data_IF_038667754832
#
_entry.id   IF_038667754832
#
_cell.length_a   1.000
_cell.length_b   1.000
_cell.length_c   1.000
_cell.angle_alpha   90.00
_cell.angle_beta   90.00
_cell.angle_gamma   90.00
#
_symmetry.space_group_name_H-M   'P 1'
#
loop_
_entity.id
_entity.type
_entity.pdbx_description
1 polymer ?
#
# COMPACT_ATOMS: atom_id res chain seq x y z
N UNK A 1 7.70 -11.99 -6.42
CA UNK A 1 7.21 -11.89 -7.61
C UNK A 1 8.76 -11.88 -8.53
N UNK A 2 8.03 -12.47 -10.23
CA UNK A 2 9.21 -12.84 -10.48
C UNK A 2 9.57 -11.69 -10.84
N UNK A 3 10.85 -10.90 -10.99
CA UNK A 3 10.97 -9.70 -12.05
C UNK A 3 11.07 -9.58 -13.45
N UNK A 4 10.96 -10.80 -13.61
CA UNK A 4 10.76 -11.62 -14.90
C UNK A 4 9.25 -11.38 -15.50
N UNK A 5 8.56 -11.50 -14.92
CA UNK A 5 6.95 -11.31 -15.06
C UNK A 5 6.76 -9.54 -15.46
N UNK A 6 7.43 -8.88 -14.66
CA UNK A 6 7.56 -7.85 -15.04
C UNK A 6 8.05 -7.05 -15.89
N UNK A 7 9.07 -7.42 -16.00
CA UNK A 7 10.21 -7.23 -17.60
C UNK A 7 9.17 -7.84 -18.59
N UNK A 8 8.97 -8.71 -18.50
CA UNK A 8 8.25 -9.23 -20.10
C UNK A 8 6.70 -8.53 -20.20
N UNK A 9 6.00 -8.12 -19.43
CA UNK A 9 4.85 -6.78 -19.74
C UNK A 9 5.16 -6.00 -20.05
N UNK A 10 6.79 -5.55 -19.51
CA UNK A 10 6.70 -3.89 -19.87
C UNK A 10 7.33 -4.18 -21.12
N UNK A 11 8.38 -4.82 -21.96
CA UNK A 11 8.37 -5.23 -23.09
C UNK A 11 6.91 -5.57 -24.07
N UNK A 12 6.11 -6.42 -23.61
CA UNK A 12 5.02 -6.14 -24.41
C UNK A 12 4.11 -4.95 -24.86
N UNK A 13 3.74 -3.88 -23.33
CA UNK A 13 3.46 -2.62 -23.81
C UNK A 13 4.73 -1.74 -24.94
N UNK A 14 5.44 -1.99 -24.85
CA UNK A 14 6.51 -1.07 -25.55
C UNK A 14 6.25 -1.58 -26.67
N UNK A 15 6.34 -2.82 -27.52
CA UNK A 15 6.09 -3.41 -28.70
C UNK A 15 4.97 -2.89 -29.13
N UNK A 16 3.83 -2.80 -27.97
CA UNK A 16 2.03 -2.49 -28.61
C UNK A 16 2.28 -1.02 -29.02
N UNK A 17 3.32 -0.57 -28.08
CA UNK A 17 3.28 0.93 -28.87
C UNK A 17 3.91 1.35 -29.73
N UNK A 18 4.86 0.70 -30.10
CA UNK A 18 5.11 0.90 -31.54
C UNK A 18 4.81 0.27 -32.76
N UNK A 19 3.80 -0.67 -32.63
CA UNK A 19 3.10 -1.42 -33.04
C UNK A 19 1.94 -0.14 -33.74
N UNK A 20 1.10 0.20 -32.68
CA UNK A 20 0.37 1.36 -32.60
C UNK A 20 0.21 2.71 -33.35
N UNK A 21 1.78 2.87 -33.05
CA UNK A 21 2.66 4.34 -33.88
C UNK A 21 2.46 4.10 -35.35
N UNK A 22 3.05 2.93 -36.00
CA UNK A 22 3.48 2.74 -37.16
C UNK A 22 1.82 2.06 -37.81
N UNK A 23 0.98 1.66 -37.14
CA UNK A 23 -0.43 1.17 -37.51
C UNK A 23 -1.45 2.84 -37.72
N UNK A 24 -0.90 3.71 -36.56
CA UNK A 24 -1.57 4.90 -37.25
C UNK A 24 -1.08 5.84 -37.98
N UNK A 25 0.44 5.56 -38.25
CA UNK A 25 1.29 6.14 -39.12
C UNK A 25 0.74 5.55 -40.72
N UNK A 26 0.41 4.61 -40.83
CA UNK A 26 -0.36 3.83 -41.81
C UNK A 26 -1.58 3.90 -42.45
N UNK A 27 -2.06 3.84 -41.31
CA UNK A 27 -3.77 4.67 -41.36
C UNK A 27 -4.20 6.30 -42.04
N UNK A 28 -2.87 6.87 -41.60
CA UNK A 28 -2.85 8.38 -41.97
C UNK A 28 -2.40 8.91 -43.19
N UNK A 29 -1.58 7.83 -44.10
CA UNK A 29 -0.92 7.52 -45.33
C UNK A 29 -1.46 8.50 -46.70
N UNK A 30 -1.50 9.12 -47.10
CA UNK A 30 -2.26 9.79 -48.21
C UNK A 30 -1.86 9.04 -49.39
N UNK A 31 -0.66 8.26 -49.71
CA UNK A 31 -0.11 7.48 -50.57
C UNK A 31 -1.04 5.82 -50.11
N UNK A 32 -1.27 5.66 -49.50
CA UNK A 32 -2.26 4.19 -49.15
C UNK A 32 -3.78 4.13 -49.84
N UNK A 33 -4.16 3.50 -51.00
CA UNK A 33 -5.64 3.47 -50.54
C UNK A 33 -6.99 3.27 -49.43
N UNK A 34 -7.89 3.53 -49.42
CA UNK A 34 -9.26 4.25 -48.58
C UNK A 34 -9.14 3.05 -47.36
N UNK A 35 -9.28 1.65 -48.24
CA UNK A 35 -9.51 0.18 -47.97
C UNK A 35 -8.38 0.00 -47.02
N UNK A 36 -7.14 0.64 -47.36
CA UNK A 36 -5.99 -0.06 -46.69
C UNK A 36 -6.19 1.08 -45.08
N UNK A 37 -6.10 2.43 -45.26
CA UNK A 37 -6.13 2.88 -44.08
C UNK A 37 -7.10 3.05 -43.14
N UNK A 38 -8.60 2.10 -43.84
CA UNK A 38 -9.48 1.96 -43.18
C UNK A 38 -8.88 -0.10 -42.52
N UNK A 39 -7.92 -0.39 -43.22
CA UNK A 39 -7.76 -2.08 -42.53
C UNK A 39 -6.59 -1.41 -41.14
N UNK A 40 -5.53 -0.39 -41.30
CA UNK A 40 -4.61 -0.18 -40.15
C UNK A 40 -5.30 0.85 -38.96
N UNK A 41 -6.41 1.44 -39.69
CA UNK A 41 -7.33 2.13 -38.38
C UNK A 41 -8.15 0.98 -37.43
N UNK A 42 -8.56 -0.09 -37.99
CA UNK A 42 -9.22 -1.15 -37.12
C UNK A 42 -8.04 -1.99 -36.77
N UNK A 43 -6.82 -1.78 -36.90
CA UNK A 43 -5.42 -2.36 -36.37
C UNK A 43 -5.38 -2.08 -35.00
N UNK A 44 -5.09 -0.38 -35.44
CA UNK A 44 -4.42 0.45 -34.35
C UNK A 44 -5.64 0.21 -32.74
N UNK A 45 -7.07 0.26 -33.43
CA UNK A 45 -7.74 0.32 -32.23
C UNK A 45 -7.92 -1.36 -31.42
N UNK A 46 -7.34 -2.16 -32.18
CA UNK A 46 -7.08 -4.05 -32.26
C UNK A 46 -5.86 -3.81 -31.26
N UNK A 47 -4.93 -2.84 -31.52
CA UNK A 47 -3.83 -3.10 -30.49
C UNK A 47 -3.95 -1.86 -29.31
N UNK A 48 -4.73 -0.83 -29.48
CA UNK A 48 -4.86 -0.13 -27.87
C UNK A 48 -5.76 -1.02 -27.47
N UNK A 49 -7.13 -1.99 -27.40
CA UNK A 49 -7.15 -2.80 -26.50
C UNK A 49 -6.73 -3.59 -26.08
N UNK A 50 -5.97 -4.64 -26.87
CA UNK A 50 -5.06 -5.54 -26.17
C UNK A 50 -3.99 -4.79 -25.36
N UNK A 51 -3.59 -3.60 -24.97
CA UNK A 51 -2.56 -2.85 -24.55
C UNK A 51 -3.30 -2.31 -23.09
N UNK A 52 -4.70 -1.88 -23.46
CA UNK A 52 -5.76 -1.49 -22.29
C UNK A 52 -5.76 -3.37 -21.27
N UNK A 53 -6.41 -3.81 -22.58
CA UNK A 53 -5.62 -5.43 -21.38
C UNK A 53 -4.88 -5.92 -20.41
N UNK A 54 -3.82 -5.55 -20.73
CA UNK A 54 -2.59 -5.67 -20.35
C UNK A 54 -2.75 -5.19 -19.00
N UNK A 55 -3.08 -3.63 -19.13
CA UNK A 55 -2.79 -2.75 -18.46
C UNK A 55 -4.16 -3.19 -17.19
N UNK A 56 -5.08 -3.43 -17.68
CA UNK A 56 -6.16 -3.99 -16.62
C UNK A 56 -5.67 -4.97 -15.64
N UNK A 57 -4.99 -6.14 -16.39
CA UNK A 57 -4.74 -7.40 -15.74
C UNK A 57 -3.90 -7.05 -14.51
N UNK A 58 -2.97 -5.77 -14.25
CA UNK A 58 -2.29 -5.19 -13.13
C UNK A 58 -3.39 -5.52 -11.97
N UNK A 59 -4.57 -5.13 -11.92
CA UNK A 59 -5.42 -5.10 -10.94
C UNK A 59 -5.61 -6.47 -10.44
N UNK A 60 -6.21 -7.54 -11.11
CA UNK A 60 -6.13 -8.57 -10.46
C UNK A 60 -4.44 -8.86 -9.60
N UNK A 61 -3.33 -9.36 -10.27
CA UNK A 61 -2.07 -9.60 -10.09
C UNK A 61 -1.77 -8.69 -8.59
N UNK A 62 -2.19 -7.11 -8.40
CA UNK A 62 -1.90 -6.77 -7.57
C UNK A 62 -2.75 -7.29 -6.56
N UNK A 63 -4.09 -7.56 -6.74
CA UNK A 63 -5.00 -8.32 -5.58
C UNK A 63 -4.22 -9.51 -5.28
N UNK A 64 -3.65 -9.89 -5.66
CA UNK A 64 -3.14 -11.65 -5.62
C UNK A 64 -1.65 -11.36 -4.95
N UNK A 65 -0.94 -10.07 -5.22
CA UNK A 65 0.40 -9.81 -4.48
C UNK A 65 -0.66 -9.63 -2.58
N UNK A 66 -1.39 -8.39 -2.89
CA UNK A 66 -2.18 -7.79 -1.53
C UNK A 66 -2.73 -9.02 -0.72
N UNK A 67 -3.23 -10.29 -1.37
CA UNK A 67 -3.88 -11.16 -0.75
C UNK A 67 -2.72 -12.15 -0.38
N UNK A 68 -1.96 -12.01 -1.00
CA UNK A 68 -0.32 -13.01 -0.54
C UNK A 68 0.54 -12.46 0.95
N UNK A 69 0.31 -11.06 0.89
CA UNK A 69 0.66 -10.50 2.36
C UNK A 69 -0.11 -10.52 2.68
N UNK A 70 -1.98 -10.41 2.81
CA UNK A 70 -2.70 -10.76 3.66
C UNK A 70 -2.64 -12.20 4.24
N UNK A 71 -2.45 -13.21 3.11
CA UNK A 71 -2.05 -14.21 4.01
C UNK A 71 -1.15 -14.53 4.42
N UNK A 72 -0.08 -13.96 4.10
CA UNK A 72 0.96 -13.81 5.26
C UNK A 72 0.71 -13.60 6.72
N UNK A 73 -0.17 -12.43 6.51
CA UNK A 73 -0.17 -11.54 8.56
C UNK A 73 -0.96 -12.49 8.93
N UNK A 74 -1.67 -13.02 8.41
CA UNK A 74 -2.81 -13.55 9.17
C UNK A 74 -2.32 -15.56 9.39
N UNK A 75 -1.99 -15.94 8.69
CA UNK A 75 -1.75 -17.42 8.94
C UNK A 75 -0.22 -17.59 9.67
N UNK A 76 0.95 -16.70 9.48
CA UNK A 76 2.32 -16.35 9.80
C UNK A 76 2.11 -15.81 11.67
N UNK A 77 0.95 -14.86 11.76
CA UNK A 77 0.36 -14.39 12.91
C UNK A 77 -0.17 -16.22 13.74
N UNK A 78 0.33 -17.12 14.30
CA UNK A 78 0.21 -17.92 15.37
C UNK A 78 0.49 -17.49 16.66
N UNK A 79 -0.38 -17.79 18.26
CA UNK A 79 -0.18 -16.71 18.77
C UNK A 79 1.14 -16.59 19.70
N UNK A 80 1.18 -15.49 20.35
CA UNK A 80 1.79 -15.41 21.61
C UNK A 80 1.14 -15.55 22.91
N UNK A 81 1.56 -17.40 23.03
CA UNK A 81 0.34 -18.13 24.29
C UNK A 81 2.17 -17.53 24.97
N UNK A 82 2.10 -16.52 25.89
CA UNK A 82 3.10 -16.01 26.87
C UNK A 82 1.66 -16.60 28.10
N UNK A 83 1.62 -17.39 29.20
CA UNK A 83 0.80 -18.20 29.90
C UNK A 83 1.37 -16.98 30.75
N UNK A 84 0.90 -15.91 31.31
CA UNK A 84 0.89 -15.31 32.49
C UNK A 84 -0.61 -14.66 33.41
N UNK A 85 -1.35 -15.53 33.62
CA UNK A 85 -2.65 -16.05 34.35
C UNK A 85 -2.17 -16.87 35.40
N UNK A 86 -2.71 -16.88 36.57
CA UNK A 86 -2.54 -17.36 38.10
C UNK A 86 -1.10 -17.72 38.45
N UNK A 87 -0.72 -17.37 39.77
CA UNK A 87 -0.36 -17.45 40.85
C UNK A 87 -0.92 -16.79 41.75
N UNK A 88 -2.21 -17.39 42.34
CA UNK A 88 -2.95 -17.51 43.82
C UNK A 88 -1.67 -17.47 44.93
N UNK A 89 -1.57 -17.07 45.28
CA UNK A 89 -0.75 -16.82 46.97
C UNK A 89 -1.13 -15.78 48.08
N UNK A 90 -2.07 -15.40 48.94
CA UNK A 90 -2.72 -14.72 50.13
C UNK A 90 -1.71 -15.36 51.34
N UNK A 91 -1.54 -14.17 52.14
CA UNK A 91 -1.49 -14.37 53.23
C UNK A 91 -2.15 -12.84 54.09
N UNK A 92 -3.27 -12.89 54.30
CA UNK A 92 -3.81 -12.05 55.65
C UNK A 92 -3.45 -11.78 56.72
N UNK A 93 -4.24 -10.65 56.76
CA UNK A 93 -4.68 -9.89 57.81
C UNK A 93 -3.63 -9.26 59.04
N UNK A 94 -3.39 -7.80 59.06
CA UNK A 94 -3.92 -6.82 59.97
C UNK A 94 -3.41 -5.43 59.82
N UNK A 95 -4.41 -4.28 60.06
CA UNK A 95 -4.23 -3.18 60.38
C UNK A 95 -4.08 -2.35 61.70
N UNK A 96 -4.17 -0.99 61.90
CA UNK A 96 -3.50 0.65 61.88
C UNK A 96 -2.85 0.89 62.16
N UNK A 97 -2.35 2.36 62.12
CA UNK A 97 -2.01 3.44 63.04
C UNK A 97 -1.57 4.64 62.32
N UNK A 98 -2.37 5.51 63.20
CA UNK A 98 -2.28 6.52 63.38
C UNK A 98 -1.11 7.66 63.32
N UNK A 99 -1.27 8.55 62.55
CA UNK A 99 -0.71 9.88 62.58
C UNK A 99 -1.06 11.28 61.88
N UNK A 100 -1.68 12.28 62.89
CA UNK A 100 -2.40 13.41 62.09
C UNK A 100 -1.60 14.38 61.58
N UNK A 101 -2.16 15.72 60.86
CA UNK A 101 -2.03 16.60 60.31
C UNK A 101 -1.04 17.78 60.58
N UNK A 102 -0.83 19.04 59.98
CA UNK A 102 -0.22 19.91 59.38
C UNK A 102 -0.18 20.28 58.10
N UNK A 103 -0.72 21.58 57.34
CA UNK A 103 -0.99 22.91 57.75
C UNK A 103 -0.87 23.63 56.99
N UNK A 104 -2.14 24.04 56.28
CA UNK A 104 -1.95 25.40 55.07
C UNK A 104 -1.09 26.10 55.48
N UNK A 105 -0.42 26.84 54.90
CA UNK A 105 -0.02 28.45 55.24
C UNK A 105 -0.14 28.92 53.01
N UNK A 106 -0.60 29.42 52.70
CA UNK A 106 -0.80 30.75 51.75
C UNK A 106 0.47 31.77 51.99
N UNK A 107 1.30 31.98 51.24
CA UNK A 107 1.66 33.37 50.58
C UNK A 107 2.08 33.55 49.63
N UNK A 108 1.77 34.30 48.85
CA UNK A 108 2.20 34.94 47.80
C UNK A 108 3.37 35.81 47.37
N UNK A 109 4.18 36.01 46.40
CA UNK A 109 4.45 37.72 45.98
C UNK A 109 5.95 37.55 45.04
N UNK A 110 6.28 38.35 44.02
CA UNK A 110 6.83 39.00 43.47
C UNK A 110 8.41 38.70 43.51
N UNK A 111 8.96 38.42 42.30
CA UNK A 111 9.69 39.21 42.34
C UNK A 111 10.62 38.88 40.70
N UNK A 112 10.84 39.82 39.88
CA UNK A 112 11.51 39.60 38.63
C UNK A 112 13.14 40.27 38.81
N UNK A 113 13.93 39.71 38.11
CA UNK A 113 15.18 40.79 37.95
C UNK A 113 15.53 39.71 36.97
N UNK A 114 15.55 40.29 35.40
CA UNK A 114 16.81 41.18 34.42
C UNK A 114 18.09 40.87 34.79
N UNK A 115 18.62 41.29 33.53
CA UNK A 115 20.18 40.74 33.25
C UNK A 115 20.49 40.16 32.12
N UNK A 116 20.77 40.30 31.24
CA UNK A 116 21.41 41.31 30.56
C UNK A 116 21.63 41.68 28.87
#
# INVERSE_FOLDING_TARGET
>A
MSKWRQSERHNMIAALRDLIDEASRMAKSKRAPASERIRWTRLAGQLIWYKDAILRSMSLESMENEMFVIKKEVFEKKPEQNLHQATCTQPSLSPPRDQKPKSRDKVREFRAYQLR
#
